data_IF_080132670588
#
_entry.id   IF_080132670588
#
_cell.length_a   1.000
_cell.length_b   1.000
_cell.length_c   1.000
_cell.angle_alpha   90.00
_cell.angle_beta   90.00
_cell.angle_gamma   90.00
#
_symmetry.space_group_name_H-M   'P 1'
#
loop_
_entity.id
_entity.type
_entity.pdbx_description
1 polymer ?
#
# COMPACT_ATOMS: atom_id res chain seq x y z
N UNK A 1 18.15 -16.75 -22.71
CA UNK A 1 17.15 -17.79 -22.66
C UNK A 1 16.70 -18.21 -20.87
N UNK A 2 15.85 -18.32 -20.45
CA UNK A 2 14.83 -18.33 -19.24
C UNK A 2 14.97 -19.94 -19.01
N UNK A 3 14.83 -20.12 -17.76
CA UNK A 3 14.90 -21.48 -17.06
C UNK A 3 13.50 -21.95 -17.54
N UNK A 4 13.28 -23.46 -17.91
CA UNK A 4 11.92 -23.86 -18.05
C UNK A 4 10.77 -23.71 -17.18
N UNK A 5 11.45 -23.96 -16.02
CA UNK A 5 10.74 -23.48 -14.47
C UNK A 5 10.22 -22.07 -14.47
N UNK A 6 10.77 -21.07 -14.89
CA UNK A 6 10.81 -20.09 -14.57
C UNK A 6 9.68 -19.32 -15.91
N UNK A 7 10.44 -19.97 -17.39
CA UNK A 7 9.49 -19.69 -18.09
C UNK A 7 7.54 -20.43 -17.67
N UNK A 8 7.53 -21.40 -17.48
CA UNK A 8 5.94 -21.79 -16.69
C UNK A 8 5.60 -20.86 -16.13
N UNK A 9 6.22 -20.44 -15.31
CA UNK A 9 5.76 -19.40 -13.97
C UNK A 9 4.94 -18.45 -14.80
N UNK A 10 6.03 -17.44 -15.79
CA UNK A 10 5.34 -16.72 -16.32
C UNK A 10 4.13 -16.69 -17.52
N UNK A 11 4.16 -18.23 -17.86
CA UNK A 11 2.93 -18.53 -19.12
C UNK A 11 1.51 -18.59 -17.46
N UNK A 12 2.16 -19.44 -16.79
CA UNK A 12 0.97 -19.48 -16.24
C UNK A 12 0.49 -17.93 -15.04
N UNK A 13 1.42 -17.02 -15.47
CA UNK A 13 0.55 -15.58 -14.89
C UNK A 13 0.39 -14.90 -16.14
N UNK A 14 0.08 -15.32 -17.16
CA UNK A 14 -0.57 -14.89 -18.32
C UNK A 14 -1.67 -15.30 -18.04
N UNK A 15 -2.05 -16.90 -18.14
CA UNK A 15 -3.24 -17.59 -18.22
C UNK A 15 -4.16 -16.91 -16.98
N UNK A 16 -3.70 -16.54 -16.04
CA UNK A 16 -4.29 -16.28 -14.65
C UNK A 16 -4.72 -14.59 -14.78
N UNK A 17 -4.08 -13.77 -15.45
CA UNK A 17 -4.81 -12.57 -15.65
C UNK A 17 -5.42 -12.08 -16.82
N UNK A 18 -5.61 -12.87 -17.69
CA UNK A 18 -6.57 -13.06 -18.65
C UNK A 18 -7.53 -13.33 -18.27
N UNK A 19 -8.03 -14.25 -17.04
CA UNK A 19 -9.19 -14.59 -16.80
C UNK A 19 -10.29 -13.16 -15.87
N UNK A 20 -9.22 -12.27 -15.77
CA UNK A 20 -9.14 -11.18 -14.71
C UNK A 20 -9.57 -10.08 -15.83
N UNK A 21 -10.74 -9.69 -16.67
CA UNK A 21 -10.97 -8.70 -17.84
C UNK A 21 -11.56 -8.14 -16.97
N UNK A 22 -11.77 -6.50 -17.65
CA UNK A 22 -12.97 -5.50 -17.16
C UNK A 22 -14.00 -5.04 -16.99
N UNK A 23 -14.34 -6.21 -16.76
CA UNK A 23 -15.92 -6.16 -15.36
C UNK A 23 -15.66 -6.40 -14.15
N UNK A 24 -14.57 -6.14 -13.14
CA UNK A 24 -14.13 -6.12 -12.25
C UNK A 24 -13.71 -5.11 -11.55
N UNK A 25 -14.76 -4.21 -10.51
CA UNK A 25 -14.47 -3.13 -10.12
C UNK A 25 -12.72 -2.99 -9.49
N UNK A 26 -11.74 -1.83 -9.91
CA UNK A 26 -10.40 -2.20 -9.90
C UNK A 26 -10.73 -2.28 -8.20
N UNK A 27 -9.67 -2.91 -7.39
CA UNK A 27 -9.32 -3.15 -6.37
C UNK A 27 -8.21 -3.33 -5.96
N UNK A 28 -7.85 -1.94 -5.53
CA UNK A 28 -5.80 -1.67 -5.29
C UNK A 28 -5.74 -1.38 -3.31
N UNK A 29 -4.36 -1.59 -3.22
CA UNK A 29 -4.17 -0.91 -1.51
C UNK A 29 -3.31 0.16 -2.06
N UNK A 30 -2.77 0.49 -1.23
CA UNK A 30 -2.30 1.95 -0.98
C UNK A 30 -1.08 2.23 -0.21
N UNK A 31 0.06 2.95 -0.46
CA UNK A 31 0.99 3.25 0.90
C UNK A 31 1.09 4.94 0.49
N UNK A 32 1.20 5.32 1.34
CA UNK A 32 1.24 6.94 1.35
C UNK A 32 2.50 7.17 2.73
N UNK A 33 2.87 8.02 1.90
CA UNK A 33 4.48 8.52 2.58
C UNK A 33 4.56 9.85 2.73
N UNK A 34 5.25 9.98 4.02
CA UNK A 34 5.72 11.64 4.22
C UNK A 34 6.91 12.13 3.44
N UNK A 35 6.25 12.63 2.79
CA UNK A 35 7.22 13.56 1.90
C UNK A 35 8.59 14.51 2.36
N UNK A 36 8.07 15.30 3.61
CA UNK A 36 8.83 15.46 4.09
C UNK A 36 9.71 14.72 5.44
N UNK A 37 10.32 14.21 5.51
CA UNK A 37 11.23 13.07 5.88
C UNK A 37 12.07 12.62 4.23
N UNK A 38 11.98 13.16 3.18
CA UNK A 38 13.25 12.94 2.25
C UNK A 38 13.64 11.18 2.33
N UNK A 39 12.80 10.51 2.50
CA UNK A 39 13.37 9.39 2.18
C UNK A 39 14.27 8.59 1.37
N UNK A 40 15.41 7.50 1.78
CA UNK A 40 16.06 6.76 0.27
C UNK A 40 15.03 6.29 -0.30
N UNK A 41 15.49 5.97 -1.76
CA UNK A 41 14.73 4.64 -1.94
C UNK A 41 14.34 3.32 -1.46
N UNK A 42 15.82 3.25 -0.48
CA UNK A 42 16.11 1.79 -0.26
C UNK A 42 15.16 2.06 1.22
N UNK A 43 14.73 3.33 2.08
CA UNK A 43 13.98 3.79 3.27
C UNK A 43 11.78 3.26 2.56
N UNK A 44 12.00 3.77 1.62
CA UNK A 44 10.97 3.90 1.16
C UNK A 44 10.25 2.52 0.86
N UNK A 45 11.27 2.04 0.05
CA UNK A 45 11.03 0.18 -0.09
C UNK A 45 10.36 -0.60 1.46
N UNK A 46 11.44 -0.24 2.47
CA UNK A 46 11.31 -1.10 3.28
C UNK A 46 9.72 -0.47 4.04
N UNK A 47 9.74 0.77 4.39
CA UNK A 47 8.29 1.79 4.91
C UNK A 47 7.34 1.11 3.83
N UNK A 48 7.46 1.01 2.24
CA UNK A 48 6.36 0.25 1.92
C UNK A 48 5.90 -1.48 1.96
N UNK A 49 6.94 -2.15 2.43
CA UNK A 49 6.69 -3.26 2.84
C UNK A 49 6.21 -3.19 4.16
N UNK A 50 6.51 -2.55 4.86
CA UNK A 50 5.57 -2.89 6.28
C UNK A 50 4.22 -1.75 5.83
N UNK A 51 4.07 -1.28 5.33
CA UNK A 51 2.90 -0.42 5.18
C UNK A 51 1.82 -1.56 4.28
N UNK A 52 2.38 -2.04 3.33
CA UNK A 52 1.52 -3.18 2.92
C UNK A 52 0.97 -4.11 3.22
N UNK A 53 2.28 -4.44 3.81
CA UNK A 53 2.14 -5.88 5.09
C UNK A 53 0.66 -5.80 6.02
N UNK A 54 1.38 -4.55 6.95
CA UNK A 54 0.65 -4.07 7.96
C UNK A 54 -0.77 -4.10 7.41
N UNK A 55 -1.52 -3.17 6.27
CA UNK A 55 -2.71 -2.52 5.96
C UNK A 55 -3.56 -4.00 5.31
N UNK A 56 -2.62 -5.01 4.73
CA UNK A 56 -3.19 -6.53 4.29
C UNK A 56 -3.90 -7.68 5.69
N UNK A 57 -2.76 -7.49 6.81
CA UNK A 57 -3.01 -8.14 7.94
C UNK A 57 -4.30 -7.64 8.49
N UNK A 58 -4.62 -5.98 9.01
CA UNK A 58 -5.56 -5.45 9.37
C UNK A 58 -7.01 -6.35 8.46
N UNK A 59 -6.76 -6.08 6.99
CA UNK A 59 -7.60 -6.39 6.10
C UNK A 59 -8.35 -7.51 6.04
N UNK A 60 -7.63 -8.83 6.68
CA UNK A 60 -7.74 -10.03 6.50
C UNK A 60 -8.68 -10.48 7.90
N UNK A 61 -8.40 -9.44 9.00
CA UNK A 61 -9.16 -9.45 9.83
C UNK A 61 -11.43 -8.58 9.81
N UNK A 62 -10.22 -7.47 8.83
CA UNK A 62 -11.88 -6.53 8.76
C UNK A 62 -12.62 -6.87 7.50
N UNK A 63 -12.05 -7.44 6.65
CA UNK A 63 -13.02 -7.38 5.14
C UNK A 63 -12.01 -8.68 4.83
N UNK A 64 -12.30 -9.76 5.49
CA UNK A 64 -11.83 -11.34 4.77
C UNK A 64 -12.20 -11.82 3.11
N UNK A 65 -13.76 -11.19 2.98
CA UNK A 65 -13.85 -11.33 1.57
C UNK A 65 -13.37 -10.84 0.90
N UNK A 66 -13.16 -9.33 0.80
CA UNK A 66 -12.55 -8.58 -0.01
C UNK A 66 -11.03 -8.28 -0.30
N UNK A 67 -10.28 -9.02 0.93
CA UNK A 67 -9.13 -9.04 1.05
C UNK A 67 -8.63 -10.75 0.21
N UNK A 68 -9.76 -11.57 0.10
CA UNK A 68 -9.24 -12.72 -0.65
C UNK A 68 -9.42 -12.70 -1.86
N UNK A 69 -10.46 -11.69 -2.31
CA UNK A 69 -10.35 -11.34 -3.56
C UNK A 69 -9.38 -10.67 -4.10
N UNK A 70 -9.27 -9.67 -3.72
CA UNK A 70 -7.89 -9.08 -3.62
C UNK A 70 -6.47 -9.89 -4.27
N UNK A 71 -5.91 -10.50 -3.11
CA UNK A 71 -5.04 -11.91 -3.36
C UNK A 71 -5.91 -12.94 -4.40
N UNK A 72 -6.40 -13.63 -4.92
CA UNK A 72 -7.01 -14.04 -6.11
C UNK A 72 -6.95 -13.21 -7.20
N UNK A 73 -6.43 -11.84 -7.37
CA UNK A 73 -6.04 -11.21 -8.76
C UNK A 73 -4.94 -11.67 -9.14
N UNK A 74 -3.93 -12.14 -8.24
CA UNK A 74 -2.33 -12.20 -9.05
C UNK A 74 -1.65 -11.22 -7.64
N UNK A 75 -1.08 -10.61 -7.70
CA UNK A 75 0.13 -10.17 -7.37
C UNK A 75 -0.83 -8.90 -6.40
N UNK A 76 -1.81 -8.23 -7.02
CA UNK A 76 -2.45 -7.36 -6.43
C UNK A 76 -1.72 -6.39 -6.60
N UNK A 77 -2.75 -4.81 -7.39
CA UNK A 77 -2.31 -3.76 -7.32
C UNK A 77 -2.30 -2.90 -6.42
N UNK A 78 -0.58 -2.43 -6.18
CA UNK A 78 -0.11 -1.38 -4.89
C UNK A 78 0.38 -0.29 -6.09
N UNK A 79 -0.13 0.85 -4.84
CA UNK A 79 0.21 2.30 -5.92
C UNK A 79 0.90 3.34 -4.50
N UNK A 80 1.99 3.59 -4.54
CA UNK A 80 2.60 4.23 -3.67
C UNK A 80 2.32 6.12 -4.00
N UNK A 81 2.18 6.44 -2.60
CA UNK A 81 1.88 8.28 -3.15
C UNK A 81 2.30 9.29 -1.85
N UNK A 82 2.56 10.03 -2.15
CA UNK A 82 3.11 11.25 -1.34
C UNK A 82 2.05 12.27 -0.36
N UNK A 83 2.62 12.13 1.09
CA UNK A 83 1.77 13.15 1.90
C UNK A 83 2.31 14.44 2.12
N UNK A 84 2.38 15.25 2.17
CA UNK A 84 3.06 16.82 2.15
C UNK A 84 4.05 16.61 3.75
N UNK A 85 3.13 16.33 4.73
CA UNK A 85 3.35 16.25 5.89
C UNK A 85 2.59 15.17 6.63
N UNK A 86 3.08 14.85 8.08
CA UNK A 86 2.25 14.39 8.94
C UNK A 86 1.58 14.53 9.06
N UNK A 87 0.31 16.21 9.31
CA UNK A 87 -1.29 16.24 9.23
C UNK A 87 -1.45 15.69 8.39
N UNK A 88 -1.29 15.73 6.88
CA UNK A 88 -1.81 15.59 5.82
C UNK A 88 -1.65 13.73 5.80
N UNK A 89 -1.18 13.22 6.09
CA UNK A 89 -1.10 12.15 6.42
C UNK A 89 -2.10 11.08 7.42
N UNK A 90 -2.19 11.56 8.54
CA UNK A 90 -2.96 11.76 9.77
C UNK A 90 -4.82 11.89 9.24
N UNK A 91 -4.91 12.96 8.48
CA UNK A 91 -6.05 13.35 7.91
C UNK A 91 -6.15 11.89 6.91
N UNK A 92 -5.55 11.41 6.21
CA UNK A 92 -5.98 10.40 5.51
C UNK A 92 -6.36 9.12 6.54
N UNK A 93 -5.37 8.89 6.82
CA UNK A 93 -5.92 7.95 8.14
C UNK A 93 -6.97 8.13 8.98
N UNK A 94 -7.47 9.15 9.46
CA UNK A 94 -8.75 9.47 9.94
C UNK A 94 -9.48 9.30 8.87
N UNK A 95 -9.94 9.99 7.54
CA UNK A 95 -10.44 9.61 6.74
C UNK A 95 -11.27 8.01 6.82
N UNK A 96 -9.58 6.71 6.31
CA UNK A 96 -10.16 5.72 6.00
C UNK A 96 -11.19 5.06 7.47
N UNK A 97 -10.41 5.42 8.30
CA UNK A 97 -11.33 5.16 9.73
C UNK A 97 -12.69 5.63 9.70
N UNK A 98 -12.98 6.52 9.20
CA UNK A 98 -14.74 7.15 9.32
C UNK A 98 -15.30 6.23 8.36
N UNK A 99 -14.35 6.01 6.94
CA UNK A 99 -15.06 5.05 5.84
C UNK A 99 -15.31 3.82 5.90
N UNK A 100 -14.95 3.04 7.79
CA UNK A 100 -14.20 1.80 7.81
C UNK A 100 -13.64 1.33 6.35
N UNK A 101 -12.38 1.71 6.31
CA UNK A 101 -11.44 0.93 5.38
C UNK A 101 -10.17 0.82 5.71
N UNK A 102 -9.91 -0.56 5.59
CA UNK A 102 -8.51 -1.11 6.43
C UNK A 102 -7.42 0.10 5.94
N UNK A 103 -6.80 0.24 7.41
CA UNK A 103 -5.87 1.18 7.13
C UNK A 103 -5.07 1.09 8.47
N UNK A 104 -3.31 1.09 8.21
CA UNK A 104 -2.51 1.18 9.33
C UNK A 104 -1.34 2.09 9.34
N UNK A 105 -1.37 2.89 10.56
CA UNK A 105 0.09 4.17 10.44
C UNK A 105 1.30 2.98 10.49
N UNK A 106 2.56 3.25 9.82
CA UNK A 106 3.57 2.62 9.72
C UNK A 106 4.37 3.92 10.82
N UNK A 107 4.95 2.99 12.41
CA UNK A 107 5.86 3.73 13.35
C UNK A 107 7.12 2.79 12.79
N UNK A 108 8.57 3.64 12.64
CA UNK A 108 9.54 3.07 12.77
C UNK A 108 10.33 4.32 13.54
N UNK A 109 11.00 3.35 14.26
CA UNK A 109 11.73 3.25 15.78
C UNK A 109 13.15 2.67 15.65
N UNK A 110 14.13 3.05 16.69
CA UNK A 110 15.35 2.38 16.99
C UNK A 110 16.71 2.60 15.08
N UNK A 111 15.95 3.54 14.46
CA UNK A 111 16.61 3.85 13.64
C UNK A 111 17.17 5.11 13.05
N UNK A 112 18.44 4.81 13.43
CA UNK A 112 19.09 6.37 12.98
C UNK A 112 19.60 6.51 11.22
N UNK A 113 18.63 7.83 10.65
CA UNK A 113 19.29 8.73 9.89
C UNK A 113 19.08 9.98 9.93
N UNK A 114 19.95 10.64 10.12
CA UNK A 114 19.83 12.52 10.57
C UNK A 114 19.26 13.55 9.04
N UNK A 115 18.66 14.06 9.49
CA UNK A 115 18.45 14.99 10.60
C UNK A 115 16.83 14.57 10.99
N UNK A 116 15.86 13.53 10.25
CA UNK A 116 14.65 13.08 10.95
C UNK A 116 15.10 11.88 11.84
N UNK A 117 15.48 10.82 11.23
CA UNK A 117 15.41 9.86 12.29
C UNK A 117 16.52 9.46 13.48
N UNK A 118 15.93 9.98 14.34
CA UNK A 118 16.42 9.84 15.96
C UNK A 118 17.25 8.93 16.79
N UNK A 119 16.17 7.78 15.84
CA UNK A 119 15.84 6.19 16.84
C UNK A 119 14.59 6.66 18.07
N UNK A 120 13.76 7.76 18.02
CA UNK A 120 12.90 8.01 18.47
C UNK A 120 11.60 7.60 17.55
N UNK A 121 10.26 6.91 18.23
CA UNK A 121 9.08 6.56 17.21
C UNK A 121 8.59 7.78 16.16
N UNK A 122 8.16 7.73 15.03
CA UNK A 122 8.46 8.11 14.04
C UNK A 122 7.47 7.75 13.13
N UNK A 123 6.13 8.44 12.73
CA UNK A 123 5.31 7.74 11.69
C UNK A 123 5.60 8.66 10.36
N UNK A 124 5.97 7.44 9.21
CA UNK A 124 6.43 7.23 8.45
C UNK A 124 5.52 7.37 6.91
N UNK A 125 4.75 6.63 7.37
CA UNK A 125 3.76 5.94 6.23
C UNK A 125 2.27 5.49 6.78
N UNK A 126 1.25 5.54 5.61
CA UNK A 126 0.57 4.72 6.08
C UNK A 126 -0.20 3.97 5.64
N UNK A 127 -0.34 2.25 5.29
CA UNK A 127 -0.83 2.03 4.53
C UNK A 127 -2.52 1.33 4.52
N UNK A 128 -2.92 1.22 3.16
CA UNK A 128 -4.71 1.15 2.91
C UNK A 128 -4.51 0.05 2.46
N UNK A 129 -6.04 -0.51 2.96
CA UNK A 129 -6.22 -1.66 1.79
C UNK A 129 -6.28 -2.90 2.13
N UNK A 130 -6.85 -3.69 1.13
CA UNK A 130 -7.43 -3.76 0.10
C UNK A 130 -8.84 -2.93 -0.06
N UNK A 131 -8.95 -1.72 -0.90
CA UNK A 131 -10.20 -0.99 -1.07
C UNK A 131 -10.55 -0.64 -2.33
N UNK A 132 -11.63 -0.95 -2.82
CA UNK A 132 -12.10 -0.72 -4.13
C UNK A 132 -11.93 0.91 -4.35
N UNK A 133 -11.15 1.16 -5.58
CA UNK A 133 -11.05 2.73 -6.33
C UNK A 133 -12.49 3.53 -6.20
N UNK A 134 -13.18 3.16 -6.59
CA UNK A 134 -14.37 4.23 -5.82
C UNK A 134 -15.09 4.58 -4.57
N UNK A 135 -14.34 3.63 -3.49
CA UNK A 135 -14.72 4.08 -2.23
C UNK A 135 -13.62 4.94 -2.14
N UNK A 136 -12.41 4.75 -2.15
CA UNK A 136 -11.39 5.46 -1.79
C UNK A 136 -10.89 6.54 -2.08
N UNK A 137 -11.22 6.76 -3.63
CA UNK A 137 -11.14 7.72 -4.45
C UNK A 137 -11.01 9.05 -3.75
N UNK A 138 -11.63 9.38 -2.85
CA UNK A 138 -12.49 11.10 -2.62
C UNK A 138 -11.32 11.29 -1.75
N UNK A 139 -10.00 10.47 -1.29
CA UNK A 139 -9.44 10.04 0.19
C UNK A 139 -7.82 10.39 -0.95
N UNK A 140 -7.86 9.64 -1.86
CA UNK A 140 -6.50 9.34 -2.78
C UNK A 140 -6.23 10.44 -3.49
N UNK A 141 -7.18 10.67 -3.94
CA UNK A 141 -7.15 12.09 -4.94
C UNK A 141 -6.21 13.67 -4.55
N UNK A 142 -6.49 13.06 -3.00
CA UNK A 142 -5.55 14.63 -2.48
C UNK A 142 -4.13 14.67 -2.38
N UNK A 143 -3.30 13.35 -2.86
CA UNK A 143 -1.99 12.73 -2.60
C UNK A 143 -1.81 12.41 -3.79
N UNK A 144 -0.01 12.65 -4.22
CA UNK A 144 0.49 12.67 -5.64
C UNK A 144 1.33 11.44 -5.57
N UNK A 145 0.90 10.65 -6.74
CA UNK A 145 1.85 9.72 -6.85
C UNK A 145 3.36 9.46 -6.74
N UNK A 146 3.76 8.73 -6.05
CA UNK A 146 5.54 8.61 -6.00
C UNK A 146 6.54 8.36 -7.40
N UNK A 147 7.25 9.04 -7.48
CA UNK A 147 7.62 9.35 -8.91
C UNK A 147 9.19 8.69 -8.80
#
# INVERSE_FOLDING_TARGET
MLDADIQAMLDQRKSTMSAFTAEHRALNMYAIFRADLDMTPGKLCAQGGHAFLQAYEKALIQRPEITSHYKGTGNGTKISMYAKNLGQLIRAYRDCQKDSIPCELIIDRSHIILPHFTGNPIITALGIGPAYKDEIAHITRRYTLLK
#
